data_IF_084485579646
#
_entry.id   IF_084485579646
#
_cell.length_a   1.000
_cell.length_b   1.000
_cell.length_c   1.000
_cell.angle_alpha   90.00
_cell.angle_beta   90.00
_cell.angle_gamma   90.00
#
_symmetry.space_group_name_H-M   'P 1'
#
loop_
_entity.id
_entity.type
_entity.pdbx_description
1 polymer ?
#
# COMPACT_ATOMS: atom_id res chain seq x y z
N UNK A 1 -5.52 -11.37 -2.21
CA UNK A 1 -4.71 -11.08 -3.39
C UNK A 1 -3.29 -10.43 -3.12
N UNK A 2 -2.66 -11.40 -4.24
CA UNK A 2 -0.96 -10.92 -4.80
C UNK A 2 -1.06 -9.31 -4.98
N UNK A 3 -0.43 -8.66 -4.16
CA UNK A 3 0.39 -7.29 -4.89
C UNK A 3 0.51 -7.18 -5.81
N UNK A 4 1.29 -8.34 -6.96
CA UNK A 4 1.95 -8.17 -7.68
C UNK A 4 0.92 -8.65 -8.81
N UNK A 5 0.03 -8.81 -8.74
CA UNK A 5 -1.05 -8.94 -9.28
C UNK A 5 -2.51 -7.92 -10.04
N UNK A 6 -2.25 -6.93 -8.99
CA UNK A 6 -3.04 -5.10 -9.14
C UNK A 6 -2.91 -4.73 -10.71
N UNK A 7 -4.39 -4.15 -10.81
CA UNK A 7 -3.90 -3.76 -12.34
C UNK A 7 -4.64 -1.97 -12.57
N UNK A 8 -3.21 -1.34 -13.13
CA UNK A 8 -3.03 0.03 -12.81
C UNK A 8 -4.54 0.40 -13.31
N UNK A 9 -5.27 1.79 -12.51
CA UNK A 9 -6.11 2.43 -13.00
C UNK A 9 -7.81 1.47 -11.90
N UNK A 10 -7.59 0.33 -11.45
CA UNK A 10 -8.32 -0.08 -10.83
C UNK A 10 -8.53 0.22 -8.84
N UNK A 11 -9.54 0.26 -8.55
CA UNK A 11 -9.39 0.58 -7.05
C UNK A 11 -9.44 -0.65 -6.12
N UNK A 12 -8.98 -0.79 -4.74
CA UNK A 12 -8.48 -1.61 -4.04
C UNK A 12 -8.77 -0.88 -2.94
N UNK A 13 -9.15 -2.31 -1.85
CA UNK A 13 -9.11 -1.84 -0.46
C UNK A 13 -7.86 -2.31 0.45
N UNK A 14 -6.41 -1.70 0.88
CA UNK A 14 -5.59 -1.64 1.27
C UNK A 14 -5.78 -1.58 2.83
N UNK A 15 -5.68 -2.57 3.58
CA UNK A 15 -5.29 -2.91 4.70
C UNK A 15 -4.06 -3.55 5.53
N UNK A 16 -3.46 -2.59 6.48
CA UNK A 16 -1.91 -2.85 6.65
C UNK A 16 -2.05 -3.24 7.92
N UNK A 17 -0.79 -4.09 8.40
CA UNK A 17 -0.75 -4.51 9.50
C UNK A 17 -0.76 -3.99 10.83
N UNK A 18 -1.00 -4.57 11.96
CA UNK A 18 -0.65 -3.92 12.96
C UNK A 18 0.62 -3.64 13.46
N UNK A 19 1.16 -2.17 13.96
CA UNK A 19 2.21 -1.74 14.49
C UNK A 19 2.53 -2.15 15.71
N UNK A 20 3.34 -3.46 16.35
CA UNK A 20 3.87 -2.91 17.46
C UNK A 20 4.61 -1.93 17.88
N UNK A 21 4.73 -0.95 18.50
CA UNK A 21 5.86 -0.09 19.21
C UNK A 21 6.31 -0.36 19.89
N UNK A 22 8.05 -0.41 20.30
CA UNK A 22 8.84 -0.66 20.63
C UNK A 22 8.66 -0.45 22.47
N UNK A 23 7.72 0.38 22.55
CA UNK A 23 7.18 -0.05 24.39
C UNK A 23 6.08 -0.43 25.49
N UNK A 24 5.66 -1.04 24.12
CA UNK A 24 4.77 -2.87 24.29
C UNK A 24 3.27 -2.32 24.12
N UNK A 25 2.79 -0.95 23.01
CA UNK A 25 1.59 -1.07 22.48
C UNK A 25 1.66 -1.06 21.28
N UNK A 26 0.12 -1.54 20.97
CA UNK A 26 -0.43 -2.13 19.02
C UNK A 26 -1.04 -0.49 18.78
N UNK A 27 -0.01 -0.04 17.10
CA UNK A 27 -0.99 0.63 16.69
C UNK A 27 -1.58 0.12 15.82
N UNK A 28 -3.57 -0.61 15.46
CA UNK A 28 -4.33 -1.01 14.83
C UNK A 28 -4.00 -0.60 13.30
N UNK A 29 -3.67 -1.30 12.22
CA UNK A 29 -3.70 -1.60 10.83
C UNK A 29 -4.94 -0.28 10.56
N UNK A 30 -5.00 0.04 9.81
CA UNK A 30 -5.83 0.56 9.14
C UNK A 30 -6.35 0.37 7.50
N UNK A 31 -7.50 0.74 7.08
CA UNK A 31 -8.27 0.12 5.28
C UNK A 31 -8.19 1.65 5.11
N UNK A 32 -7.71 1.72 3.55
CA UNK A 32 -8.03 2.58 2.68
C UNK A 32 -8.11 2.18 1.22
N UNK A 33 -9.16 2.85 0.90
CA UNK A 33 -9.73 2.20 -0.43
C UNK A 33 -8.87 3.57 -1.45
N UNK A 34 -7.82 2.73 -2.34
CA UNK A 34 -7.18 3.23 -3.21
C UNK A 34 -6.68 3.21 -4.40
N UNK A 35 -6.79 4.23 -5.51
CA UNK A 35 -6.64 4.01 -7.16
C UNK A 35 -5.12 3.40 -7.13
N UNK A 36 -5.03 1.91 -7.99
CA UNK A 36 -3.83 1.66 -7.61
C UNK A 36 -3.23 2.47 -9.12
N UNK A 37 -1.87 2.95 -9.13
CA UNK A 37 -0.96 3.64 -9.91
C UNK A 37 0.02 2.63 -11.04
N UNK A 38 0.69 2.21 -9.79
CA UNK A 38 1.82 1.53 -9.96
C UNK A 38 3.15 1.01 -9.32
N UNK A 39 3.81 0.52 -9.28
CA UNK A 39 5.08 0.07 -8.32
C UNK A 39 6.29 1.05 -8.34
N UNK A 40 6.98 1.16 -7.78
CA UNK A 40 7.73 2.48 -7.28
C UNK A 40 9.34 1.84 -6.70
N UNK A 41 10.28 1.71 -6.94
CA UNK A 41 11.54 1.24 -6.00
C UNK A 41 12.27 2.95 -5.40
N UNK A 42 12.35 2.79 -4.33
CA UNK A 42 12.64 3.73 -3.68
C UNK A 42 13.93 3.52 -2.67
N UNK A 43 15.07 4.45 -2.42
CA UNK A 43 16.05 4.00 -1.82
C UNK A 43 17.10 5.42 -2.13
N UNK A 44 18.10 5.65 -1.44
CA UNK A 44 19.38 6.57 -1.32
C UNK A 44 19.94 5.92 -2.57
N UNK A 45 20.39 6.50 -3.75
CA UNK A 45 21.80 6.55 -4.65
C UNK A 45 22.90 5.64 -3.30
N UNK A 46 22.91 5.05 -4.33
CA UNK A 46 23.81 3.66 -3.87
C UNK A 46 23.64 2.96 -2.73
N UNK A 47 22.16 3.15 -2.39
CA UNK A 47 21.92 1.98 -1.86
C UNK A 47 20.43 0.76 -1.82
N UNK A 48 20.63 -0.38 -1.23
CA UNK A 48 19.37 -1.02 -1.41
C UNK A 48 17.79 -0.25 -1.77
N UNK A 49 17.21 -0.55 -2.72
CA UNK A 49 15.88 -0.23 -2.70
C UNK A 49 14.18 -0.59 -2.66
N UNK A 50 13.84 -0.38 -1.85
CA UNK A 50 12.67 -1.30 -1.53
C UNK A 50 11.44 -0.83 -2.32
N UNK A 51 10.40 -1.73 -2.74
CA UNK A 51 9.67 -1.60 -3.76
C UNK A 51 8.25 -0.75 -2.91
N UNK A 52 7.61 0.09 -3.82
CA UNK A 52 6.44 0.41 -3.18
C UNK A 52 5.41 0.59 -4.18
N UNK A 53 4.15 0.29 -3.43
CA UNK A 53 2.73 0.67 -4.16
C UNK A 53 2.64 2.13 -3.95
N UNK A 54 2.80 2.93 -5.97
CA UNK A 54 1.87 4.15 -5.60
C UNK A 54 0.58 3.53 -5.80
N UNK A 55 0.16 4.81 -5.40
CA UNK A 55 -1.50 4.97 -5.19
C UNK A 55 -2.39 6.29 -5.29
N UNK A 56 -3.22 6.42 -5.55
CA UNK A 56 -4.15 8.00 -6.03
C UNK A 56 -5.12 7.78 -5.08
N UNK A 57 -5.58 9.31 -4.22
CA UNK A 57 -6.41 9.84 -3.38
C UNK A 57 -7.37 9.93 -4.25
N UNK A 58 -8.83 9.81 -3.95
CA UNK A 58 -10.02 10.46 -4.52
C UNK A 58 -10.08 11.93 -5.11
N UNK A 59 -8.86 13.00 -4.42
CA UNK A 59 -8.29 13.88 -5.05
C UNK A 59 -7.16 14.11 -5.90
N UNK A 60 -7.10 13.05 -6.17
CA UNK A 60 -5.72 12.78 -7.42
C UNK A 60 -4.27 12.82 -6.95
N UNK A 61 -3.88 12.92 -5.72
CA UNK A 61 -3.41 12.96 -4.86
C UNK A 61 -2.67 11.44 -4.88
N UNK A 62 -0.58 11.43 -5.41
CA UNK A 62 -0.43 10.44 -5.31
C UNK A 62 -0.04 9.87 -3.69
N UNK A 63 0.27 8.71 -3.10
CA UNK A 63 0.56 8.31 -2.12
C UNK A 63 1.58 6.86 -2.61
N UNK A 64 2.41 6.32 -1.33
CA UNK A 64 3.23 5.34 -1.41
C UNK A 64 2.73 4.94 -0.17
N UNK A 65 2.55 3.38 -0.57
CA UNK A 65 2.42 1.98 0.32
C UNK A 65 3.49 1.01 0.36
N UNK A 66 4.18 0.98 1.51
CA UNK A 66 5.36 -0.16 1.27
C UNK A 66 4.61 -1.55 1.53
N UNK A 67 4.88 -2.47 0.64
CA UNK A 67 4.36 -3.42 0.30
C UNK A 67 4.31 -4.37 1.83
N UNK A 68 5.43 -4.15 2.42
CA UNK A 68 5.35 -5.23 3.68
C UNK A 68 4.36 -4.79 4.71
N UNK A 69 4.38 -3.64 4.69
CA UNK A 69 3.31 -3.17 5.62
C UNK A 69 1.32 -3.50 5.19
N UNK A 70 1.38 -4.15 4.28
CA UNK A 70 0.24 -4.89 3.71
C UNK A 70 -0.15 -6.00 3.87
N UNK A 71 -1.26 -6.05 4.38
CA UNK A 71 -2.00 -7.58 5.65
C UNK A 71 -2.56 -8.05 3.65
N UNK A 72 -3.67 -6.98 3.70
CA UNK A 72 -4.51 -7.64 2.19
C UNK A 72 -4.79 -6.52 1.18
N UNK A 73 -5.12 -7.00 0.50
CA UNK A 73 -5.56 -6.18 -0.69
C UNK A 73 -6.82 -7.08 -1.14
N UNK A 74 -7.92 -6.15 -1.76
CA UNK A 74 -9.13 -6.87 -1.92
C UNK A 74 -9.59 -5.65 -3.14
N UNK A 75 -10.06 -6.61 -4.04
CA UNK A 75 -10.91 -5.94 -5.29
C UNK A 75 -12.30 -4.63 -4.94
N UNK A 76 -12.10 -3.85 -5.18
CA UNK A 76 -13.10 -3.09 -5.08
C UNK A 76 -14.30 -2.88 -6.54
N UNK A 77 -13.92 -3.67 -7.44
CA UNK A 77 -14.46 -3.66 -8.65
C UNK A 77 -15.18 -4.72 -9.46
N UNK A 78 -16.26 -5.36 -7.87
CA UNK A 78 -16.76 -6.37 -7.82
C UNK A 78 -18.38 -6.39 -6.94
N UNK A 79 -19.25 -5.41 -7.52
CA UNK A 79 -20.07 -5.36 -6.56
C UNK A 79 -21.29 -4.79 -7.88
#
# INVERSE_FOLDING_TARGET
MDVNSLQVGETYSFTTKDFEVPTGGIVPGETKIRRFVGTKDIGAAGMPKSPFLEVAREDGSTHLIAVESIRSVVSESGS
#
